data_IF_598888799571
#
_entry.id   IF_598888799571
#
_cell.length_a   1.000
_cell.length_b   1.000
_cell.length_c   1.000
_cell.angle_alpha   90.00
_cell.angle_beta   90.00
_cell.angle_gamma   90.00
#
_symmetry.space_group_name_H-M   'P 1'
#
loop_
_entity.id
_entity.type
_entity.pdbx_description
1 polymer ?
#
# COMPACT_ATOMS: atom_id res chain seq x y z
N UNK A 1 -10.34 5.68 19.51
CA UNK A 1 -10.09 7.27 19.26
C UNK A 1 -8.78 6.25 18.70
N UNK A 2 -8.26 5.83 18.85
CA UNK A 2 -6.62 5.19 18.68
C UNK A 2 -7.44 4.34 17.00
N UNK A 3 -8.23 3.08 16.86
CA UNK A 3 -8.70 2.88 15.36
C UNK A 3 -8.83 3.83 14.53
N UNK A 4 -9.37 4.96 15.00
CA UNK A 4 -10.09 6.21 14.01
C UNK A 4 -8.56 6.73 13.76
N UNK A 5 -7.23 7.17 14.03
CA UNK A 5 -5.90 7.48 14.18
C UNK A 5 -5.76 6.76 12.63
N UNK A 6 -5.95 5.53 13.30
CA UNK A 6 -4.89 4.11 12.37
C UNK A 6 -5.62 4.45 11.34
N UNK A 7 -7.28 4.26 10.75
CA UNK A 7 -7.89 4.80 9.73
C UNK A 7 -7.53 5.41 8.82
N UNK A 8 -7.38 6.77 9.30
CA UNK A 8 -7.01 7.82 8.56
C UNK A 8 -5.75 7.96 8.40
N UNK A 9 -5.12 7.16 9.16
CA UNK A 9 -2.94 6.85 8.76
C UNK A 9 -3.47 5.83 7.08
N UNK A 10 -3.82 4.65 7.58
CA UNK A 10 -3.95 4.08 6.12
C UNK A 10 -4.52 4.56 5.19
N UNK A 11 -5.98 5.16 5.35
CA UNK A 11 -6.56 5.76 4.49
C UNK A 11 -5.49 7.23 3.69
N UNK A 12 -5.02 7.85 4.52
CA UNK A 12 -3.94 8.77 4.20
C UNK A 12 -2.86 8.52 3.34
N UNK A 13 -2.33 7.64 3.51
CA UNK A 13 -1.12 6.87 3.01
C UNK A 13 -1.05 6.33 2.11
N UNK A 14 -2.26 5.18 1.70
CA UNK A 14 -2.97 4.69 0.38
C UNK A 14 -3.38 5.99 -0.62
N UNK A 15 -4.20 7.31 -0.07
CA UNK A 15 -4.17 8.12 -0.96
C UNK A 15 -3.22 8.70 -1.49
N UNK A 16 -2.49 9.41 -0.56
CA UNK A 16 -0.98 10.11 -1.22
C UNK A 16 -0.25 9.15 -1.87
N UNK A 17 -0.13 7.58 -1.48
CA UNK A 17 0.46 6.96 -3.00
C UNK A 17 0.10 6.85 -3.93
N UNK A 18 -1.54 6.97 -3.88
CA UNK A 18 -2.03 6.37 -5.17
C UNK A 18 -2.21 7.57 -6.22
N UNK A 19 -2.34 8.86 -5.26
CA UNK A 19 -2.04 10.58 -6.16
C UNK A 19 -0.27 10.67 -7.01
N UNK A 20 0.32 10.51 -5.87
CA UNK A 20 1.74 10.10 -5.90
C UNK A 20 1.81 9.50 -7.38
N UNK A 21 1.36 8.47 -7.81
CA UNK A 21 1.30 7.45 -8.28
C UNK A 21 0.57 7.69 -9.83
N UNK A 22 -0.25 8.55 -9.87
CA UNK A 22 -1.32 9.33 -10.99
C UNK A 22 -0.12 10.61 -11.45
N UNK A 23 -0.02 11.52 -10.43
CA UNK A 23 0.53 13.15 -10.79
C UNK A 23 1.72 12.95 -10.88
N UNK A 24 2.76 11.97 -10.40
CA UNK A 24 4.24 12.09 -10.42
C UNK A 24 4.70 10.76 -10.77
N UNK A 25 4.58 9.98 -11.37
CA UNK A 25 4.66 8.39 -11.91
C UNK A 25 6.24 8.15 -12.25
N UNK A 26 6.85 9.19 -12.86
CA UNK A 26 8.19 9.03 -13.05
C UNK A 26 8.94 9.51 -11.26
N UNK A 27 8.80 10.35 -10.15
CA UNK A 27 9.04 10.43 -9.47
C UNK A 27 9.45 9.02 -8.88
N UNK A 28 8.24 8.91 -8.61
CA UNK A 28 7.59 7.41 -7.90
C UNK A 28 8.31 5.88 -8.33
N UNK A 29 8.77 6.12 -9.76
CA UNK A 29 9.59 5.20 -10.34
C UNK A 29 10.69 5.82 -9.55
N UNK A 30 11.95 6.46 -9.74
CA UNK A 30 13.15 6.66 -8.86
C UNK A 30 13.05 6.86 -7.79
N UNK A 31 11.94 6.62 -6.83
CA UNK A 31 12.03 6.12 -5.54
C UNK A 31 12.00 4.61 -5.60
N UNK A 32 11.06 3.90 -6.41
CA UNK A 32 11.29 2.43 -5.94
C UNK A 32 12.00 1.91 -6.94
N UNK A 33 13.06 2.42 -7.76
CA UNK A 33 14.51 1.44 -8.33
C UNK A 33 15.24 1.06 -7.22
N UNK A 34 15.29 1.93 -5.80
CA UNK A 34 16.32 1.39 -4.63
C UNK A 34 15.69 0.25 -3.96
N UNK A 35 16.33 -0.48 -3.99
CA UNK A 35 15.95 -1.65 -3.16
C UNK A 35 15.35 -1.57 -1.92
N UNK A 36 16.52 -0.26 -0.76
CA UNK A 36 16.56 0.29 0.22
C UNK A 36 14.92 0.88 0.50
N UNK A 37 14.63 1.92 -0.87
CA UNK A 37 13.18 2.39 -0.84
C UNK A 37 12.19 1.21 -1.15
N UNK A 38 12.04 0.33 -1.61
CA UNK A 38 11.27 -0.63 -1.99
C UNK A 38 10.70 -1.37 -0.58
N UNK A 39 12.49 -1.82 0.58
CA UNK A 39 12.28 -2.90 1.40
C UNK A 39 12.02 -1.66 2.47
N UNK A 40 11.39 -0.37 2.97
CA UNK A 40 11.34 0.68 3.83
C UNK A 40 9.86 0.58 3.37
N UNK A 41 9.18 0.34 2.18
CA UNK A 41 7.63 0.36 1.69
C UNK A 41 7.33 -0.87 2.10
N UNK A 42 8.20 -2.09 1.95
CA UNK A 42 7.61 -2.98 2.74
C UNK A 42 7.36 -3.26 3.95
N UNK A 43 8.17 -2.60 4.72
CA UNK A 43 8.46 -2.46 6.29
C UNK A 43 7.06 -1.69 6.78
N UNK A 44 6.77 -0.32 6.10
CA UNK A 44 5.85 0.54 6.06
C UNK A 44 4.48 -0.23 6.13
N UNK A 45 3.93 -1.63 4.91
CA UNK A 45 2.81 -2.36 4.31
C UNK A 45 2.83 -3.27 5.65
N UNK A 46 3.71 -3.90 5.74
CA UNK A 46 3.99 -4.71 7.26
C UNK A 46 3.30 -4.11 8.93
N UNK A 47 3.69 -3.07 9.15
CA UNK A 47 3.44 -2.21 9.89
C UNK A 47 1.39 -1.52 9.91
N UNK A 48 1.04 -1.39 8.85
CA UNK A 48 -0.09 -1.29 8.35
C UNK A 48 -1.31 -2.31 8.15
N UNK A 49 -0.87 -3.69 8.10
CA UNK A 49 -1.44 -4.32 8.26
C UNK A 49 -1.50 -4.88 9.38
N UNK A 50 -0.77 -4.62 10.13
CA UNK A 50 -1.53 -4.80 11.97
C UNK A 50 -2.82 -4.64 12.08
N UNK A 51 -3.46 -3.49 12.14
CA UNK A 51 -4.78 -2.56 12.22
C UNK A 51 -5.86 -3.68 11.29
N UNK A 52 -5.36 -4.31 10.29
CA UNK A 52 -6.30 -4.97 10.02
C UNK A 52 -6.59 -6.54 10.51
N UNK A 53 -5.97 -6.83 11.41
CA UNK A 53 -6.39 -7.99 12.30
C UNK A 53 -7.51 -7.64 13.59
N UNK A 54 -7.63 -6.64 13.67
CA UNK A 54 -8.44 -5.55 14.98
C UNK A 54 -9.76 -5.49 14.38
N UNK A 55 -9.97 -5.42 13.18
CA UNK A 55 -11.30 -4.87 12.18
C UNK A 55 -12.09 -5.98 11.54
N UNK A 56 -13.04 -6.07 12.14
CA UNK A 56 -14.20 -7.36 11.75
C UNK A 56 -14.96 -6.89 10.26
N UNK A 57 -14.82 -7.55 9.25
CA UNK A 57 -15.23 -7.71 7.91
C UNK A 57 -13.90 -8.16 6.69
N UNK A 58 -14.85 -8.87 5.64
CA UNK A 58 -14.12 -9.43 5.03
C UNK A 58 -12.74 -8.72 3.74
N UNK A 59 -13.57 -7.81 3.96
CA UNK A 59 -12.66 -6.40 2.91
C UNK A 59 -11.25 -6.32 3.89
N UNK A 60 -11.00 -6.03 5.40
CA UNK A 60 -9.78 -5.85 6.41
C UNK A 60 -9.34 -6.97 6.34
N UNK A 61 -9.76 -8.44 6.42
CA UNK A 61 -8.87 -9.76 6.20
C UNK A 61 -8.17 -9.39 4.73
N UNK A 62 -8.51 -9.18 3.73
CA UNK A 62 -8.41 -9.07 2.25
C UNK A 62 -7.26 -8.25 1.94
N UNK A 63 -7.57 -6.99 2.76
CA UNK A 63 -6.43 -5.77 2.85
C UNK A 63 -5.41 -6.29 3.67
N UNK A 64 -5.55 -7.02 4.66
CA UNK A 64 -4.13 -7.52 5.41
C UNK A 64 -3.66 -8.49 4.56
N UNK A 65 -4.15 -9.30 4.19
CA UNK A 65 -3.45 -10.45 3.34
C UNK A 65 -2.63 -9.91 2.38
N UNK A 66 -3.21 -8.75 1.76
CA UNK A 66 -2.86 -7.97 0.65
C UNK A 66 -1.67 -7.28 1.00
N UNK A 67 -1.38 -6.14 2.18
CA UNK A 67 -0.69 -5.55 2.06
C UNK A 67 0.78 -6.46 3.12
N UNK A 68 0.24 -7.74 3.70
CA UNK A 68 1.35 -8.96 4.14
C UNK A 68 2.08 -9.48 3.38
N UNK A 69 1.54 -9.97 2.31
CA UNK A 69 1.87 -10.78 1.01
C UNK A 69 2.95 -9.63 0.32
N UNK A 70 2.27 -8.43 0.21
CA UNK A 70 3.47 -7.29 -0.81
C UNK A 70 4.36 -6.99 0.20
N UNK A 71 4.35 -6.29 1.51
CA UNK A 71 5.57 -6.07 2.55
C UNK A 71 6.79 -7.72 2.57
N UNK A 72 6.34 -8.41 2.96
CA UNK A 72 6.91 -9.38 2.81
C UNK A 72 7.82 -9.35 1.46
N UNK A 73 6.98 -9.68 0.64
CA UNK A 73 7.76 -9.93 -0.95
C UNK A 73 8.68 -8.61 -0.96
N UNK A 74 8.35 -7.25 -0.54
CA UNK A 74 8.90 -6.19 -0.46
C UNK A 74 10.33 -5.81 0.10
N UNK A 75 10.18 -6.51 1.39
CA UNK A 75 11.00 -6.83 2.55
C UNK A 75 12.62 -7.56 1.96
N UNK A 76 12.14 -8.92 1.69
CA UNK A 76 12.98 -10.29 1.40
C UNK A 76 13.50 -10.01 -0.11
N UNK A 77 12.56 -10.08 -0.55
CA UNK A 77 12.74 -9.91 -2.45
C UNK A 77 12.48 -8.20 -3.12
N UNK A 78 13.54 -7.12 -2.90
CA UNK A 78 13.42 -6.35 -3.23
C UNK A 78 13.25 -6.17 -4.61
N UNK A 79 14.47 -6.64 -5.24
CA UNK A 79 14.78 -6.73 -6.85
C UNK A 79 13.73 -7.74 -7.34
N UNK A 80 13.05 -8.62 -7.13
CA UNK A 80 12.03 -9.00 -7.25
C UNK A 80 10.45 -8.51 -7.85
N UNK A 81 9.78 -7.40 -6.60
CA UNK A 81 8.95 -6.62 -6.27
C UNK A 81 9.22 -5.78 -7.09
N UNK A 82 10.34 -4.98 -7.68
CA UNK A 82 10.74 -4.12 -8.78
C UNK A 82 10.32 -4.55 -10.13
N UNK A 83 10.90 -5.61 -10.18
CA UNK A 83 10.66 -6.39 -11.93
C UNK A 83 9.45 -6.66 -11.87
N UNK A 84 8.38 -6.91 -10.80
CA UNK A 84 6.82 -7.42 -11.12
C UNK A 84 6.30 -5.73 -11.09
N UNK A 85 6.73 -4.94 -10.67
CA UNK A 85 5.79 -3.83 -10.88
C UNK A 85 6.01 -2.58 -11.78
N UNK A 86 7.62 -3.31 -12.49
CA UNK A 86 7.66 -2.64 -14.12
C UNK A 86 6.89 -3.91 -15.07
N UNK A 87 6.25 -4.52 -14.62
CA UNK A 87 5.77 -5.59 -15.70
C UNK A 87 4.06 -5.76 -15.87
N UNK A 88 3.43 -5.48 -14.37
CA UNK A 88 2.40 -6.27 -13.73
C UNK A 88 1.14 -4.93 -14.34
N UNK A 89 1.35 -3.71 -14.36
CA UNK A 89 0.44 -3.07 -14.88
C UNK A 89 0.88 -1.66 -15.48
N UNK A 90 0.28 -0.66 -15.92
CA UNK A 90 0.19 0.73 -15.98
C UNK A 90 0.51 1.28 -14.67
N UNK A 91 1.20 2.44 -14.49
CA UNK A 91 0.95 2.47 -12.81
C UNK A 91 -0.42 3.93 -12.51
N UNK A 92 -1.39 4.13 -13.28
CA UNK A 92 -2.15 5.05 -13.12
C UNK A 92 -3.33 3.94 -12.30
N UNK A 93 -2.97 2.46 -13.18
CA UNK A 93 -4.19 1.71 -12.60
C UNK A 93 -3.84 1.20 -11.64
N UNK A 94 -2.36 1.04 -10.82
CA UNK A 94 -1.99 1.29 -9.24
C UNK A 94 -2.52 2.50 -8.64
N UNK A 95 -2.19 3.44 -9.12
CA UNK A 95 -3.27 4.66 -8.16
C UNK A 95 -4.30 4.24 -8.20
N UNK A 96 -5.15 4.55 -9.14
CA UNK A 96 -6.76 3.98 -9.07
C UNK A 96 -6.90 2.91 -7.90
N UNK A 97 -6.31 1.83 -8.11
CA UNK A 97 -6.48 1.24 -7.17
C UNK A 97 -6.24 1.39 -5.89
N UNK A 98 -4.99 2.16 -5.24
CA UNK A 98 -5.14 2.80 -4.39
C UNK A 98 -5.94 3.58 -3.48
N UNK A 99 -6.12 4.78 -4.48
CA UNK A 99 -7.04 5.16 -4.26
C UNK A 99 -8.44 4.91 -3.86
N UNK A 100 -8.89 3.93 -4.42
CA UNK A 100 -9.95 3.16 -4.03
C UNK A 100 -9.88 2.44 -2.89
N UNK A 101 -8.66 1.58 -2.76
CA UNK A 101 -8.69 1.30 -1.44
C UNK A 101 -8.65 2.25 -0.19
N UNK A 102 -8.16 3.29 -0.49
CA UNK A 102 -8.17 4.27 0.84
C UNK A 102 -9.93 4.99 0.73
N UNK A 103 -10.24 5.23 -0.47
CA UNK A 103 -12.03 5.62 -0.02
C UNK A 103 -12.72 4.56 0.76
N UNK A 104 -12.35 3.05 0.36
CA UNK A 104 -12.98 1.67 0.93
C UNK A 104 -12.85 1.81 2.51
N UNK A 105 -11.16 2.19 2.91
CA UNK A 105 -11.03 2.11 4.54
C UNK A 105 -11.71 2.73 4.58
N UNK A 106 -11.73 4.31 4.56
CA UNK A 106 -12.38 5.63 4.84
C UNK A 106 -14.06 5.24 4.99
N UNK A 107 -14.28 4.29 4.25
CA UNK A 107 -16.39 4.17 4.29
C UNK A 107 -16.23 3.00 4.77
N UNK A 108 -15.40 2.28 5.23
CA UNK A 108 -15.72 0.91 6.35
C UNK A 108 -15.39 1.38 7.66
N UNK A 109 -14.66 2.05 7.60
CA UNK A 109 -13.80 3.01 9.13
C UNK A 109 -15.03 1.95 10.20
N UNK A 110 -14.65 1.39 11.35
CA UNK A 110 -16.22 1.22 12.55
C UNK A 110 -16.47 2.59 13.15
#
# INVERSE_FOLDING_TARGET
MVEAIYCWGVAGLLFVSGLCHIVAPELTERWMSGAAAVRWMGAVLLVLAIPCLMWRGWYFWTLFAGLLLSGIWRVFFPRGSIRTQQRSYPRWVHGCLLVGGAALVWALQP
#
